data_IF_329625225974
#
_entry.id   IF_329625225974
#
_cell.length_a   1.000
_cell.length_b   1.000
_cell.length_c   1.000
_cell.angle_alpha   90.00
_cell.angle_beta   90.00
_cell.angle_gamma   90.00
#
_symmetry.space_group_name_H-M   'P 1'
#
loop_
_entity.id
_entity.type
_entity.pdbx_description
1 polymer ?
#
# COMPACT_ATOMS: atom_id res chain seq x y z
N UNK A 1 -0.10 -25.14 2.95
CA UNK A 1 -0.63 -23.67 2.40
C UNK A 1 0.35 -22.76 1.46
N UNK A 2 -0.53 -22.14 0.68
CA UNK A 2 -0.05 -21.06 -0.21
C UNK A 2 -0.32 -19.81 0.38
N UNK A 3 0.47 -19.18 0.55
CA UNK A 3 0.71 -17.70 0.52
C UNK A 3 1.28 -16.55 -0.64
N UNK A 4 0.15 -15.52 -1.23
CA UNK A 4 0.76 -14.80 -1.95
C UNK A 4 0.70 -13.59 -1.46
N UNK A 5 1.67 -13.03 -1.61
CA UNK A 5 2.55 -11.88 -0.12
C UNK A 5 2.83 -10.66 -1.43
N UNK A 6 2.23 -9.68 -1.49
CA UNK A 6 2.97 -8.32 -1.57
C UNK A 6 2.98 -7.01 -1.32
N UNK A 7 4.20 -6.36 -1.44
CA UNK A 7 4.40 -5.22 -0.27
C UNK A 7 4.65 -3.93 -0.97
N UNK A 8 4.33 -2.80 -0.27
CA UNK A 8 4.30 -1.05 -0.87
C UNK A 8 2.99 -0.80 -0.74
N UNK A 9 3.06 0.40 -0.53
CA UNK A 9 1.85 1.84 -0.46
C UNK A 9 2.34 2.65 -0.82
N UNK A 10 1.05 3.95 -1.63
CA UNK A 10 1.85 5.20 -1.71
C UNK A 10 1.49 5.89 -0.45
N UNK A 11 2.29 6.83 -0.15
CA UNK A 11 2.35 7.16 1.08
C UNK A 11 0.91 8.47 0.88
N UNK A 12 0.35 8.80 2.31
CA UNK A 12 -0.40 9.22 2.43
C UNK A 12 -0.32 11.18 2.85
N UNK A 13 1.06 10.88 3.77
CA UNK A 13 1.60 12.27 4.36
C UNK A 13 2.73 12.80 4.03
N UNK A 14 2.51 12.92 2.27
CA UNK A 14 2.92 14.03 1.29
C UNK A 14 2.15 15.16 0.54
N UNK A 15 1.71 15.66 1.18
CA UNK A 15 0.62 16.35 0.55
C UNK A 15 1.14 17.64 0.23
N UNK A 16 2.30 18.45 0.65
CA UNK A 16 3.49 19.18 0.64
C UNK A 16 4.16 19.16 0.29
N UNK A 17 4.21 17.57 -0.51
CA UNK A 17 5.59 17.57 -1.36
C UNK A 17 6.53 16.38 -1.02
N UNK A 18 7.26 16.30 -1.68
CA UNK A 18 8.51 15.37 -1.23
C UNK A 18 9.56 15.96 -2.50
N UNK A 19 10.50 16.60 -0.72
CA UNK A 19 11.79 17.62 -1.24
C UNK A 19 13.08 16.59 -1.94
N UNK A 20 14.00 17.18 -2.68
CA UNK A 20 14.71 16.95 -3.20
C UNK A 20 16.10 17.81 -2.81
N UNK A 21 17.00 17.08 -1.71
CA UNK A 21 18.19 17.57 -1.36
C UNK A 21 18.93 18.27 -2.42
N UNK A 22 19.20 17.92 -3.89
CA UNK A 22 19.60 18.29 -4.21
C UNK A 22 19.61 19.58 -5.46
N UNK A 23 17.97 20.30 -4.98
CA UNK A 23 17.52 20.76 -5.91
C UNK A 23 17.89 22.53 -5.33
N UNK A 24 18.18 23.47 -6.04
CA UNK A 24 18.52 24.47 -5.33
C UNK A 24 17.86 25.34 -4.66
N UNK A 25 16.36 25.15 -4.55
CA UNK A 25 15.82 25.71 -3.82
C UNK A 25 15.09 24.86 -2.56
N UNK A 26 15.99 24.22 -2.01
CA UNK A 26 15.64 22.89 -0.89
C UNK A 26 15.85 23.73 0.26
N UNK A 27 17.06 24.29 0.34
CA UNK A 27 16.98 24.86 2.04
C UNK A 27 15.69 25.75 2.05
N UNK A 28 15.38 26.91 1.15
CA UNK A 28 14.26 27.61 0.90
C UNK A 28 12.77 26.94 1.47
N UNK A 29 12.52 26.08 0.49
CA UNK A 29 11.45 25.09 0.75
C UNK A 29 11.08 24.30 1.76
N UNK A 30 12.12 24.20 2.50
CA UNK A 30 12.33 23.35 4.03
C UNK A 30 12.00 24.53 4.93
N UNK A 31 12.72 25.51 4.77
CA UNK A 31 12.46 26.35 6.16
C UNK A 31 10.68 26.69 5.59
N UNK A 32 10.36 26.63 4.92
CA UNK A 32 8.71 27.03 4.46
C UNK A 32 7.88 26.14 5.32
N UNK A 33 7.91 24.61 5.01
CA UNK A 33 7.69 24.24 5.27
C UNK A 33 7.40 23.46 7.21
N UNK A 34 8.83 23.94 7.55
CA UNK A 34 9.37 23.79 9.10
C UNK A 34 8.46 24.56 9.57
N UNK A 35 7.91 25.86 9.03
CA UNK A 35 7.05 26.66 9.80
C UNK A 35 5.59 26.78 9.50
N UNK A 36 5.44 25.66 8.59
CA UNK A 36 3.95 25.30 8.18
C UNK A 36 3.17 24.86 9.68
N UNK A 37 2.39 24.72 9.90
CA UNK A 37 1.31 24.16 10.93
C UNK A 37 0.96 22.91 10.57
N UNK A 38 1.56 21.61 10.95
CA UNK A 38 1.06 20.07 10.06
C UNK A 38 1.13 20.07 9.09
N UNK A 39 2.77 20.93 8.58
CA UNK A 39 3.28 20.04 7.27
C UNK A 39 3.22 18.61 6.78
N UNK A 40 2.93 18.36 5.61
CA UNK A 40 2.72 16.48 5.57
C UNK A 40 3.82 16.55 4.23
N UNK A 41 5.45 16.67 4.49
CA UNK A 41 6.27 16.74 3.62
C UNK A 41 7.42 15.42 3.63
N UNK A 42 7.79 14.51 2.80
CA UNK A 42 9.68 14.14 2.84
C UNK A 42 10.25 14.72 2.28
N UNK A 43 11.41 13.85 2.47
CA UNK A 43 12.63 14.24 2.09
C UNK A 43 13.02 12.75 1.46
N UNK A 44 12.97 12.72 -0.15
CA UNK A 44 14.06 11.78 -1.00
C UNK A 44 15.17 11.35 -0.38
N UNK A 45 15.04 10.02 -0.19
CA UNK A 45 16.45 9.23 0.32
C UNK A 45 17.13 9.41 1.53
N UNK A 46 15.76 10.59 2.22
CA UNK A 46 16.19 10.74 3.39
C UNK A 46 14.55 9.80 4.60
N UNK A 47 13.41 10.19 4.16
CA UNK A 47 12.53 9.68 4.23
C UNK A 47 10.62 9.60 3.65
N UNK A 48 11.35 9.87 2.23
CA UNK A 48 10.73 8.93 1.05
C UNK A 48 11.88 8.21 0.78
N UNK A 49 11.47 7.15 -0.22
CA UNK A 49 11.87 6.21 -1.42
C UNK A 49 10.92 6.47 -2.08
N UNK A 50 11.37 6.28 -3.55
CA UNK A 50 10.62 5.63 -4.72
C UNK A 50 9.52 4.43 -4.83
N UNK A 51 10.78 3.69 -4.39
CA UNK A 51 10.49 2.06 -4.28
C UNK A 51 9.38 1.84 -3.39
N UNK A 52 8.76 2.68 -2.52
CA UNK A 52 7.60 2.49 -2.16
C UNK A 52 6.28 1.99 -2.84
N UNK A 53 6.52 2.01 -3.70
CA UNK A 53 5.71 1.12 -4.90
C UNK A 53 6.25 0.34 -5.98
N UNK A 54 5.43 -0.39 -6.19
CA UNK A 54 6.13 -1.43 -6.92
C UNK A 54 6.60 -1.31 -8.23
N UNK A 55 7.72 -1.93 -9.04
CA UNK A 55 8.28 -1.33 -9.83
C UNK A 55 7.42 -2.71 -11.22
N UNK A 56 7.76 -2.12 -12.43
CA UNK A 56 7.16 -3.10 -13.21
C UNK A 56 7.49 -4.24 -13.86
N UNK A 57 8.51 -4.85 -13.15
CA UNK A 57 9.37 -6.37 -12.66
C UNK A 57 8.56 -6.98 -11.64
N UNK A 58 8.32 -6.18 -10.63
CA UNK A 58 7.92 -6.37 -9.74
C UNK A 58 6.19 -6.97 -10.11
N UNK A 59 4.89 -6.32 -10.29
CA UNK A 59 4.19 -6.28 -11.18
C UNK A 59 4.24 -8.02 -12.18
N UNK A 60 4.65 -7.97 -12.71
CA UNK A 60 5.10 -9.41 -13.78
C UNK A 60 5.47 -10.52 -12.95
N UNK A 61 6.68 -10.12 -11.75
CA UNK A 61 6.65 -11.25 -11.26
C UNK A 61 5.19 -11.66 -10.64
N UNK A 62 4.76 -10.96 -10.19
CA UNK A 62 3.35 -11.27 -8.71
C UNK A 62 2.51 -11.74 -9.97
N UNK A 63 2.13 -11.41 -11.09
CA UNK A 63 1.04 -12.06 -12.01
C UNK A 63 2.28 -13.33 -12.51
N UNK A 64 2.99 -13.69 -12.91
CA UNK A 64 3.81 -15.20 -13.06
C UNK A 64 3.81 -16.05 -11.72
N UNK A 65 3.58 -15.91 -10.70
CA UNK A 65 3.78 -16.27 -9.49
C UNK A 65 2.28 -16.82 -9.33
N UNK A 66 0.91 -15.93 -9.77
CA UNK A 66 -0.60 -16.26 -9.71
C UNK A 66 -0.35 -16.82 -10.76
N UNK A 67 -0.49 -16.60 -11.72
CA UNK A 67 0.05 -17.76 -12.99
C UNK A 67 0.26 -19.61 -12.98
N UNK A 68 1.30 -19.41 -12.03
CA UNK A 68 1.54 -20.38 -11.96
C UNK A 68 1.03 -21.38 -10.85
N UNK A 69 0.50 -20.74 -10.46
CA UNK A 69 -0.37 -21.71 -9.48
C UNK A 69 -1.94 -21.54 -9.56
N UNK A 70 -2.32 -21.17 -10.92
CA UNK A 70 -4.20 -20.76 -11.41
C UNK A 70 -4.42 -20.03 -10.76
N UNK A 71 -3.91 -18.79 -10.10
CA UNK A 71 -4.54 -17.88 -9.12
C UNK A 71 -5.33 -18.62 -8.05
N UNK A 72 -5.48 -19.67 -7.51
CA UNK A 72 -5.15 -20.32 -6.22
C UNK A 72 -4.19 -20.36 -5.24
N UNK A 73 -4.94 -19.39 -4.01
CA UNK A 73 -3.86 -19.19 -3.28
C UNK A 73 -4.66 -19.62 -1.48
N UNK A 74 -4.51 -19.98 -0.40
CA UNK A 74 -4.83 -20.05 0.92
C UNK A 74 -5.11 -18.80 1.43
N UNK A 75 -4.10 -18.14 1.37
CA UNK A 75 -3.86 -16.53 1.72
C UNK A 75 -3.26 -15.56 1.38
N UNK A 76 -3.81 -14.30 1.40
CA UNK A 76 -3.20 -13.12 0.38
C UNK A 76 -2.76 -12.32 1.86
N UNK A 77 -1.69 -11.40 1.76
CA UNK A 77 -1.14 -10.43 2.56
C UNK A 77 -0.17 -10.07 1.61
N UNK A 78 -1.11 -8.49 2.00
CA UNK A 78 -0.07 -6.91 1.57
C UNK A 78 -0.39 -5.85 2.48
N UNK A 79 0.37 -4.67 2.26
CA UNK A 79 0.32 -3.90 3.42
C UNK A 79 -1.31 -2.94 2.98
N UNK A 80 -1.23 -2.72 1.34
CA UNK A 80 -2.03 -1.71 0.63
C UNK A 80 -3.72 -2.71 0.71
N UNK A 81 -4.88 -2.59 0.34
CA UNK A 81 -5.63 -2.68 -0.19
C UNK A 81 -6.24 -2.46 -1.64
N UNK A 82 -7.33 -3.91 -2.53
CA UNK A 82 -7.40 -3.68 -3.39
C UNK A 82 -8.26 -2.17 -3.66
N UNK A 83 -8.75 -1.20 -4.50
CA UNK A 83 -9.17 -0.16 -4.73
C UNK A 83 -10.86 -0.41 -4.29
N UNK A 84 -11.34 -1.08 -4.10
CA UNK A 84 -12.77 -1.17 -3.96
C UNK A 84 -12.80 -1.18 -2.08
N UNK A 85 -11.88 -2.03 -1.42
CA UNK A 85 -11.36 -1.53 -0.63
C UNK A 85 -10.69 -0.01 0.29
N UNK A 86 -9.77 0.89 -0.37
CA UNK A 86 -9.04 1.48 -0.36
C UNK A 86 -10.03 2.77 0.00
N UNK A 87 -11.00 2.58 -1.08
CA UNK A 87 -12.17 3.88 -1.26
C UNK A 87 -12.92 3.65 -0.69
N UNK A 88 -13.10 2.77 0.21
CA UNK A 88 -14.17 2.51 1.64
C UNK A 88 -14.33 3.96 2.68
N UNK A 89 -12.72 3.39 2.86
CA UNK A 89 -12.09 5.01 4.08
C UNK A 89 -12.81 5.67 3.67
N UNK A 90 -12.85 6.31 5.17
CA UNK A 90 -12.58 8.18 5.07
C UNK A 90 -11.68 9.20 5.43
N UNK A 91 -10.08 7.93 5.01
CA UNK A 91 -9.29 9.01 5.27
C UNK A 91 -8.34 7.78 4.10
N UNK A 92 -7.43 8.31 3.05
CA UNK A 92 -6.76 7.86 2.55
C UNK A 92 -7.36 6.97 1.31
N UNK A 93 -8.62 7.26 1.15
CA UNK A 93 -9.09 6.70 0.18
C UNK A 93 -8.97 7.05 -1.69
N UNK A 94 -7.36 6.67 -1.93
CA UNK A 94 -6.97 7.04 -3.05
C UNK A 94 -6.89 6.19 -3.44
N UNK A 95 -7.19 5.92 -5.08
CA UNK A 95 -6.75 4.88 -6.09
C UNK A 95 -5.53 4.74 -6.40
N UNK A 96 -4.52 3.94 -6.94
CA UNK A 96 -3.41 3.69 -8.13
C UNK A 96 -3.49 2.61 -8.38
N UNK A 97 -2.02 2.38 -9.07
CA UNK A 97 -1.46 1.78 -9.99
C UNK A 97 -1.70 0.01 -8.62
N UNK A 98 -1.22 0.16 -7.81
CA UNK A 98 -0.78 -0.81 -6.87
C UNK A 98 -2.57 -1.33 -6.66
N UNK A 99 -3.00 -0.47 -6.14
CA UNK A 99 -4.37 -0.71 -5.13
C UNK A 99 -5.29 -1.65 -6.88
N UNK A 100 -5.37 -0.85 -8.10
CA UNK A 100 -5.90 -1.37 -8.72
C UNK A 100 -5.72 -3.24 -9.73
N UNK A 101 -4.08 -2.98 -9.44
CA UNK A 101 -3.60 -4.19 -9.25
C UNK A 101 -4.07 -5.20 -8.31
N UNK A 102 -4.52 -4.92 -7.21
CA UNK A 102 -4.84 -5.59 -5.85
C UNK A 102 -6.27 -6.05 -6.48
N UNK A 103 -6.79 -4.95 -6.55
CA UNK A 103 -8.04 -5.43 -7.09
C UNK A 103 -8.84 -6.53 -8.21
N UNK A 104 -7.38 -6.58 -9.45
CA UNK A 104 -7.91 -7.61 -10.37
C UNK A 104 -7.40 -9.12 -9.61
N UNK A 105 -6.53 -8.66 -8.72
CA UNK A 105 -6.34 -10.14 -7.74
C UNK A 105 -7.46 -10.19 -6.59
N UNK A 106 -8.12 -9.50 -6.09
CA UNK A 106 -9.62 -9.49 -5.70
C UNK A 106 -10.29 -10.35 -6.59
N UNK A 107 -10.58 -10.08 -7.79
CA UNK A 107 -11.84 -10.04 -8.68
C UNK A 107 -11.50 -11.94 -9.45
N UNK A 108 -9.90 -12.28 -9.38
CA UNK A 108 -9.62 -14.03 -10.18
C UNK A 108 -9.11 -14.13 -9.38
N UNK A 109 -8.30 -14.10 -8.60
CA UNK A 109 -7.98 -15.28 -7.47
C UNK A 109 -9.37 -15.56 -6.67
N UNK A 110 -8.90 -16.84 -6.13
CA UNK A 110 -9.23 -17.99 -5.09
C UNK A 110 -8.68 -18.01 -3.79
N UNK A 111 -9.33 -17.71 -2.83
CA UNK A 111 -8.43 -17.61 -1.52
C UNK A 111 -9.70 -17.77 -0.07
N UNK A 112 -9.41 -17.93 0.96
CA UNK A 112 -9.86 -18.03 2.12
C UNK A 112 -9.58 -16.53 2.86
N UNK A 113 -8.68 -16.01 3.36
CA UNK A 113 -8.53 -14.95 3.72
C UNK A 113 -7.44 -13.77 2.57
N UNK A 114 -8.08 -12.29 2.85
CA UNK A 114 -6.98 -11.88 2.61
C UNK A 114 -6.17 -10.62 4.14
N UNK A 115 -5.50 -10.97 4.22
CA UNK A 115 -4.68 -9.30 5.62
C UNK A 115 -4.55 -8.69 4.92
N UNK A 116 -4.46 -6.98 5.38
CA UNK A 116 -3.73 -5.96 5.33
C UNK A 116 -3.40 -4.97 6.02
N UNK A 117 -2.92 -3.91 5.79
CA UNK A 117 -2.34 -3.11 6.39
C UNK A 117 -2.45 -1.00 5.93
N UNK A 118 -2.08 -0.45 6.36
CA UNK A 118 -2.13 0.67 6.18
C UNK A 118 -2.75 1.87 6.35
N UNK A 119 -3.88 1.41 7.00
CA UNK A 119 -5.40 2.51 7.32
C UNK A 119 -5.11 2.39 8.65
N UNK A 120 -4.07 2.00 9.65
CA UNK A 120 -3.87 2.21 10.98
C UNK A 120 -5.69 1.97 11.47
N UNK A 121 -5.80 0.65 11.84
CA UNK A 121 -7.05 0.32 12.20
C UNK A 121 -7.08 -0.85 12.26
N UNK A 122 -8.23 -1.97 13.05
CA UNK A 122 -8.20 -2.92 12.97
C UNK A 122 -9.64 -3.42 12.94
N UNK A 123 -9.86 -4.08 11.77
CA UNK A 123 -11.99 -4.31 11.10
C UNK A 123 -11.51 -5.57 9.95
N UNK A 124 -12.88 -6.11 10.39
CA UNK A 124 -13.07 -7.25 9.42
C UNK A 124 -13.83 -6.18 8.31
N UNK A 125 -13.46 -6.15 7.17
CA UNK A 125 -14.26 -4.98 5.98
C UNK A 125 -15.10 -6.50 5.70
N UNK A 126 -14.86 -7.34 5.42
CA UNK A 126 -16.32 -8.07 5.28
C UNK A 126 -15.49 -9.95 5.10
N UNK A 127 -16.26 -11.15 5.26
CA UNK A 127 -15.90 -12.38 5.54
C UNK A 127 -14.88 -12.60 4.88
N UNK A 128 -14.02 -12.25 3.95
CA UNK A 128 -12.73 -12.47 3.91
C UNK A 128 -11.25 -11.66 3.76
N UNK A 129 -11.53 -10.21 4.04
CA UNK A 129 -10.60 -9.23 3.94
C UNK A 129 -10.65 -8.73 5.49
N UNK A 130 -9.71 -9.15 5.99
CA UNK A 130 -9.01 -8.11 7.60
C UNK A 130 -8.08 -7.27 7.72
N UNK A 131 -8.24 -6.06 7.91
CA UNK A 131 -7.48 -4.96 8.24
C UNK A 131 -6.83 -5.55 9.35
N UNK A 132 -5.61 -5.25 9.51
CA UNK A 132 -4.94 -5.30 10.98
C UNK A 132 -4.01 -4.12 10.95
N UNK A 133 -3.59 -3.83 12.01
CA UNK A 133 -2.71 -2.83 12.93
C UNK A 133 -2.38 -2.88 14.31
N UNK A 134 -3.09 -3.17 15.37
CA UNK A 134 -2.27 -3.48 16.86
C UNK A 134 -2.93 -4.75 17.23
N UNK A 135 -2.99 -5.70 16.52
CA UNK A 135 -3.69 -7.06 16.94
C UNK A 135 -3.45 -8.48 16.21
N UNK A 136 -3.05 -9.16 16.68
CA UNK A 136 -3.12 -10.58 16.35
C UNK A 136 -3.97 -11.66 16.28
N UNK A 137 -4.20 -12.17 15.10
CA UNK A 137 -5.24 -12.83 14.69
C UNK A 137 -4.82 -14.15 14.51
N UNK A 138 -5.81 -15.46 14.30
CA UNK A 138 -5.25 -16.42 14.28
C UNK A 138 -5.95 -17.11 12.91
N UNK A 139 -5.50 -17.40 12.45
CA UNK A 139 -6.01 -17.90 10.64
C UNK A 139 -5.98 -19.23 10.63
N UNK A 140 -5.31 -20.06 11.30
CA UNK A 140 -5.35 -21.49 10.91
C UNK A 140 -6.21 -22.54 12.05
#
# INVERSE_FOLDING_TARGET
CRFFTMGGAKSHDIEDGILEPDAPDFERRLMMLQRKPRARYRINHISWWAQELPSDEEYAEARRTLDAVGWQVDYIITHCAPTSIALMGSRHNEADRLTDFLQEVRERAKYHYWLFGHYHDNKAVDEKHILLWEQIVRII
#
